data_IF_985632032799
#
_entry.id   IF_985632032799
#
_cell.length_a   1.000
_cell.length_b   1.000
_cell.length_c   1.000
_cell.angle_alpha   90.00
_cell.angle_beta   90.00
_cell.angle_gamma   90.00
#
_symmetry.space_group_name_H-M   'P 1'
#
loop_
_entity.id
_entity.type
_entity.pdbx_description
1 polymer ?
#
# COMPACT_ATOMS: atom_id res chain seq x y z
N UNK A 1 2.44 -2.46 -16.07
CA UNK A 1 3.14 -3.10 -14.65
C UNK A 1 3.37 -4.32 -14.89
N UNK A 2 5.00 -4.82 -14.14
CA UNK A 2 5.46 -6.35 -14.05
C UNK A 2 4.62 -7.16 -13.45
N UNK A 3 3.44 -8.22 -14.45
CA UNK A 3 2.41 -9.12 -14.26
C UNK A 3 3.30 -10.43 -13.65
N UNK A 4 2.56 -11.13 -12.74
CA UNK A 4 3.76 -12.25 -12.35
C UNK A 4 2.46 -13.23 -12.81
N UNK A 5 3.44 -14.59 -13.85
CA UNK A 5 2.90 -15.54 -14.08
C UNK A 5 2.15 -16.49 -12.89
N UNK A 6 1.20 -16.91 -13.51
CA UNK A 6 0.32 -17.61 -12.59
C UNK A 6 0.88 -18.94 -11.70
N UNK A 7 0.48 -19.02 -10.43
CA UNK A 7 0.65 -20.17 -9.83
C UNK A 7 0.55 -21.49 -10.44
N UNK A 8 -0.66 -21.78 -11.26
CA UNK A 8 -0.65 -22.90 -12.11
C UNK A 8 -0.08 -23.14 -12.70
N UNK A 9 0.83 -22.31 -13.96
CA UNK A 9 1.50 -22.27 -14.81
C UNK A 9 3.02 -22.79 -14.07
N UNK A 10 3.28 -22.19 -12.70
CA UNK A 10 4.25 -22.72 -12.64
C UNK A 10 4.66 -23.95 -11.61
N UNK A 11 3.59 -24.34 -11.04
CA UNK A 11 3.18 -26.06 -10.60
C UNK A 11 3.18 -26.72 -11.79
N UNK A 12 2.86 -26.31 -12.86
CA UNK A 12 3.23 -27.61 -14.34
C UNK A 12 4.72 -27.23 -14.71
N UNK A 13 5.31 -26.36 -14.86
CA UNK A 13 6.65 -25.96 -15.07
C UNK A 13 7.12 -27.03 -13.70
N UNK A 14 7.37 -26.83 -12.82
CA UNK A 14 8.54 -27.68 -11.99
C UNK A 14 7.92 -29.25 -11.75
N UNK A 15 6.42 -29.41 -11.99
CA UNK A 15 5.97 -30.66 -11.91
C UNK A 15 6.91 -31.45 -13.03
N UNK A 16 7.06 -31.06 -14.24
CA UNK A 16 7.95 -31.24 -15.27
C UNK A 16 9.23 -32.09 -15.07
N UNK A 17 9.79 -30.90 -14.23
CA UNK A 17 10.68 -30.90 -14.09
C UNK A 17 11.76 -32.01 -13.04
N UNK A 18 10.75 -32.11 -12.25
CA UNK A 18 10.04 -33.18 -11.59
C UNK A 18 9.98 -34.92 -12.03
N UNK A 19 9.30 -34.93 -12.88
CA UNK A 19 9.44 -35.93 -13.91
C UNK A 19 10.50 -36.13 -14.59
N UNK A 20 11.53 -35.52 -14.80
CA UNK A 20 12.56 -35.50 -15.37
C UNK A 20 13.49 -34.93 -16.38
N UNK A 21 12.34 -33.86 -16.93
CA UNK A 21 12.72 -32.77 -17.58
C UNK A 21 14.18 -32.13 -16.95
N UNK A 22 14.83 -31.60 -18.05
CA UNK A 22 16.11 -30.40 -17.30
C UNK A 22 15.33 -29.16 -17.18
N UNK A 23 16.13 -28.05 -16.78
CA UNK A 23 15.47 -26.83 -16.59
C UNK A 23 15.38 -25.85 -17.86
N UNK A 24 16.10 -26.24 -19.22
CA UNK A 24 15.96 -25.78 -20.56
C UNK A 24 14.56 -26.68 -21.34
N UNK A 25 14.82 -27.60 -21.17
CA UNK A 25 13.53 -28.20 -21.65
C UNK A 25 11.95 -28.30 -20.91
N UNK A 26 12.06 -27.71 -20.06
CA UNK A 26 10.78 -27.39 -18.97
C UNK A 26 10.21 -26.06 -19.59
N UNK A 27 11.70 -24.98 -19.98
CA UNK A 27 11.70 -23.43 -20.39
C UNK A 27 11.29 -23.99 -21.43
N UNK A 28 11.76 -24.55 -22.64
CA UNK A 28 10.93 -24.37 -23.63
C UNK A 28 9.62 -24.81 -24.70
N UNK A 29 8.91 -25.86 -23.34
CA UNK A 29 7.84 -26.63 -23.38
C UNK A 29 6.63 -25.80 -23.21
N UNK A 30 7.09 -24.67 -21.82
CA UNK A 30 6.13 -24.01 -21.23
C UNK A 30 6.31 -21.88 -21.55
N UNK A 31 7.30 -21.98 -22.67
CA UNK A 31 7.38 -20.50 -22.92
C UNK A 31 8.04 -19.55 -21.89
N UNK A 32 8.67 -20.27 -21.01
CA UNK A 32 9.13 -19.65 -19.71
C UNK A 32 10.69 -19.53 -20.22
N UNK A 33 11.41 -18.40 -19.17
CA UNK A 33 12.99 -18.62 -19.41
C UNK A 33 13.39 -19.89 -18.36
N UNK A 34 14.48 -20.51 -18.92
CA UNK A 34 15.62 -21.15 -17.64
C UNK A 34 15.65 -21.01 -16.43
N UNK A 35 16.27 -19.57 -16.33
CA UNK A 35 16.12 -18.48 -15.06
C UNK A 35 15.02 -18.77 -14.42
N UNK A 36 13.75 -18.82 -14.99
CA UNK A 36 12.60 -18.52 -14.57
C UNK A 36 11.85 -19.81 -13.93
N UNK A 37 12.44 -20.96 -14.05
CA UNK A 37 12.31 -22.31 -14.11
C UNK A 37 12.99 -23.03 -12.22
N UNK A 38 14.07 -22.25 -12.69
CA UNK A 38 15.42 -22.47 -11.63
C UNK A 38 14.46 -21.67 -10.54
N UNK A 39 14.50 -20.50 -10.42
CA UNK A 39 13.71 -19.54 -9.33
C UNK A 39 12.61 -20.24 -8.64
N UNK A 40 11.78 -20.28 -9.62
CA UNK A 40 10.88 -21.45 -9.31
C UNK A 40 11.24 -22.59 -8.18
N UNK A 41 11.98 -23.42 -8.62
CA UNK A 41 12.30 -24.79 -8.11
C UNK A 41 12.87 -24.34 -6.26
N UNK A 42 14.09 -23.30 -6.75
CA UNK A 42 14.28 -23.15 -5.38
C UNK A 42 13.18 -22.51 -4.57
N UNK A 43 12.33 -21.56 -4.52
CA UNK A 43 11.46 -21.15 -4.26
C UNK A 43 10.46 -22.22 -3.67
N UNK A 44 10.00 -23.37 -3.95
CA UNK A 44 9.82 -24.19 -4.05
C UNK A 44 10.24 -25.37 -2.83
N UNK A 45 11.16 -25.17 -2.87
CA UNK A 45 12.47 -26.27 -2.12
C UNK A 45 12.43 -25.18 -0.70
N UNK A 46 12.61 -23.80 -1.02
CA UNK A 46 12.42 -23.23 0.26
C UNK A 46 11.25 -22.50 0.95
N UNK A 47 10.56 -22.59 0.38
CA UNK A 47 8.95 -22.18 1.29
C UNK A 47 7.95 -23.08 1.35
N UNK A 48 7.65 -23.85 0.33
CA UNK A 48 6.90 -25.06 0.07
C UNK A 48 5.88 -24.55 -0.74
N UNK A 49 5.92 -23.29 -1.46
CA UNK A 49 4.87 -23.55 -2.60
C UNK A 49 5.10 -22.45 -3.20
N UNK A 50 4.34 -22.16 -4.54
CA UNK A 50 4.67 -21.60 -6.08
C UNK A 50 4.28 -20.12 -5.84
N UNK A 51 3.56 -19.36 -4.85
CA UNK A 51 2.52 -18.12 -4.56
C UNK A 51 4.21 -17.17 -4.83
N UNK A 52 3.33 -16.59 -5.67
CA UNK A 52 4.60 -14.92 -6.30
C UNK A 52 4.30 -14.12 -4.97
N UNK A 53 5.60 -13.74 -4.26
CA UNK A 53 5.60 -12.83 -3.57
C UNK A 53 5.05 -11.31 -3.58
N UNK A 54 4.40 -10.49 -2.32
CA UNK A 54 3.79 -9.71 -2.22
C UNK A 54 4.55 -8.38 -3.09
N UNK A 55 3.58 -8.60 -4.44
CA UNK A 55 4.38 -7.12 -5.43
C UNK A 55 3.43 -5.59 -4.76
N UNK A 56 4.47 -4.58 -4.62
CA UNK A 56 4.05 -3.57 -4.28
C UNK A 56 3.74 -3.45 -3.00
N UNK A 57 2.89 -2.57 -2.87
CA UNK A 57 2.44 -2.22 -1.05
C UNK A 57 2.99 -0.82 -0.77
N UNK A 58 2.51 -0.34 0.08
CA UNK A 58 3.33 0.63 0.93
C UNK A 58 4.60 0.92 1.97
N UNK A 59 5.62 0.93 1.30
CA UNK A 59 7.09 0.91 1.91
C UNK A 59 7.56 2.17 2.31
N UNK A 60 6.87 3.35 2.22
CA UNK A 60 7.26 4.73 2.50
C UNK A 60 6.75 5.57 3.94
N UNK A 61 5.39 4.54 4.13
CA UNK A 61 4.89 5.07 5.37
C UNK A 61 4.80 4.80 6.48
N UNK A 62 6.27 3.76 7.16
CA UNK A 62 6.30 3.15 8.01
C UNK A 62 6.44 4.08 9.03
N UNK A 63 7.70 4.83 8.80
CA UNK A 63 7.60 6.04 9.47
C UNK A 63 6.24 7.29 10.23
N UNK A 64 5.79 7.67 9.68
CA UNK A 64 4.75 8.30 10.23
C UNK A 64 3.55 7.27 10.67
N UNK A 65 3.37 5.90 10.34
CA UNK A 65 2.59 5.10 10.68
C UNK A 65 2.78 4.65 12.06
N UNK A 66 4.01 4.16 13.01
CA UNK A 66 4.84 4.35 14.03
C UNK A 66 4.98 5.28 15.14
N UNK A 67 4.34 6.76 14.51
CA UNK A 67 3.96 8.02 15.46
C UNK A 67 2.55 8.28 14.75
N UNK A 68 1.56 7.11 14.47
CA UNK A 68 0.33 7.76 14.35
C UNK A 68 -0.76 8.17 15.49
N UNK A 69 -0.62 7.59 16.50
CA UNK A 69 -1.14 7.96 18.09
C UNK A 69 -0.69 9.21 17.92
N UNK A 70 0.50 10.00 17.79
CA UNK A 70 0.75 11.31 18.26
C UNK A 70 0.04 12.46 16.78
N UNK A 71 -0.01 11.82 15.94
CA UNK A 71 -0.66 12.82 14.80
C UNK A 71 -2.46 12.24 15.10
N UNK A 72 -3.41 11.70 15.54
CA UNK A 72 -4.08 11.53 15.90
C UNK A 72 -4.71 12.43 17.02
N UNK A 73 -4.04 12.51 18.06
CA UNK A 73 -3.97 12.91 19.39
C UNK A 73 -3.71 14.35 19.12
N UNK A 74 -3.09 14.68 18.30
CA UNK A 74 -3.29 16.15 18.03
C UNK A 74 -4.26 17.10 17.16
N UNK A 75 -4.62 15.58 16.44
CA UNK A 75 -5.87 16.23 15.41
C UNK A 75 -7.16 15.69 16.33
N UNK A 76 -7.18 15.32 17.60
CA UNK A 76 -8.14 15.49 18.09
C UNK A 76 -8.65 16.40 18.77
N UNK A 77 -7.08 16.80 19.26
CA UNK A 77 -6.74 18.42 20.23
C UNK A 77 -7.39 19.58 19.64
N UNK A 78 -7.26 19.06 17.78
CA UNK A 78 -6.89 20.77 16.68
C UNK A 78 -8.20 19.85 15.57
N UNK A 79 -9.24 20.01 15.91
CA UNK A 79 -10.52 19.25 14.77
C UNK A 79 -10.36 19.76 13.46
N UNK A 80 -10.29 21.20 13.98
CA UNK A 80 -10.81 22.35 12.67
C UNK A 80 -9.06 22.51 12.16
N UNK A 81 -7.81 22.48 12.45
CA UNK A 81 -6.94 22.64 11.81
C UNK A 81 -6.18 22.10 10.93
N UNK A 82 -6.02 22.83 9.84
CA UNK A 82 -5.45 22.60 8.63
C UNK A 82 -4.08 21.75 8.46
N UNK A 83 -3.93 21.42 7.59
CA UNK A 83 -2.98 20.28 7.30
C UNK A 83 -1.88 21.15 7.70
N UNK A 84 -1.59 22.15 7.28
CA UNK A 84 -0.09 22.98 7.38
C UNK A 84 -0.11 23.50 9.33
N UNK A 85 -1.03 23.41 9.85
CA UNK A 85 -1.17 23.88 11.40
C UNK A 85 -0.51 22.78 12.00
N UNK A 86 -0.92 21.36 11.47
CA UNK A 86 -0.89 20.76 12.38
C UNK A 86 0.71 19.62 12.10
N UNK A 87 1.32 20.11 10.53
CA UNK A 87 2.45 19.79 9.97
C UNK A 87 3.34 20.78 11.44
N UNK A 88 3.37 21.59 11.62
CA UNK A 88 3.85 23.01 12.47
C UNK A 88 3.63 22.27 13.98
N UNK A 89 2.61 22.69 14.39
CA UNK A 89 2.31 21.81 15.81
C UNK A 89 3.26 20.48 15.76
N UNK A 90 3.31 19.22 15.17
CA UNK A 90 4.04 18.16 15.02
C UNK A 90 5.66 18.60 14.87
N UNK A 91 5.64 19.49 14.04
CA UNK A 91 7.28 20.26 14.11
C UNK A 91 7.60 20.49 15.57
N UNK A 92 7.09 20.93 16.43
CA UNK A 92 7.02 21.98 18.01
C UNK A 92 7.60 20.98 18.16
N UNK A 93 6.59 19.45 18.39
CA UNK A 93 6.59 18.16 18.92
C UNK A 93 8.35 17.28 18.89
N UNK A 94 8.84 18.23 17.67
CA UNK A 94 10.44 16.87 17.05
C UNK A 94 9.33 15.85 15.63
N UNK A 95 8.96 16.18 15.47
CA UNK A 95 8.03 14.65 14.56
C UNK A 95 7.79 16.17 13.07
N UNK A 96 8.65 15.98 12.25
CA UNK A 96 8.66 16.41 11.17
C UNK A 96 8.20 15.93 9.79
N UNK A 97 7.12 15.86 9.75
CA UNK A 97 6.44 15.29 8.38
C UNK A 97 5.98 16.09 7.11
N UNK A 98 6.25 16.19 6.08
CA UNK A 98 5.96 16.52 4.55
C UNK A 98 4.18 16.75 4.51
N UNK A 99 4.03 17.70 3.84
CA UNK A 99 2.44 17.77 3.70
C UNK A 99 1.91 16.54 3.05
N UNK A 100 2.58 16.05 2.31
CA UNK A 100 1.69 14.74 1.39
C UNK A 100 1.60 13.39 2.06
N UNK A 101 2.59 13.49 3.18
CA UNK A 101 3.08 12.37 3.97
C UNK A 101 1.69 12.40 4.73
N UNK A 102 1.41 13.39 5.26
CA UNK A 102 0.01 14.01 6.44
C UNK A 102 -0.98 13.43 5.31
N UNK A 103 -1.14 13.87 4.51
CA UNK A 103 -2.62 13.77 3.80
C UNK A 103 -2.72 12.55 3.34
N UNK A 104 -1.45 11.70 2.82
CA UNK A 104 -1.96 10.56 2.44
C UNK A 104 -1.79 9.54 3.98
N UNK A 105 -1.68 10.04 4.88
CA UNK A 105 -1.82 9.69 6.20
C UNK A 105 -3.15 9.40 6.88
N UNK A 106 -3.97 10.74 6.27
CA UNK A 106 -5.27 10.39 6.50
C UNK A 106 -5.97 9.74 6.06
N UNK A 107 -5.81 9.71 4.43
CA UNK A 107 -6.17 8.97 3.46
C UNK A 107 -6.42 7.53 3.26
N UNK A 108 -5.89 6.80 4.50
CA UNK A 108 -5.19 6.03 4.72
C UNK A 108 -5.61 5.31 6.00
N UNK A 109 -5.79 6.20 6.74
CA UNK A 109 -6.88 6.08 7.97
C UNK A 109 -8.11 6.41 8.09
N UNK A 110 -8.79 6.58 6.83
CA UNK A 110 -9.89 6.86 6.46
C UNK A 110 -10.74 8.31 7.09
N UNK A 111 -9.58 9.14 7.19
CA UNK A 111 -9.81 10.55 7.76
C UNK A 111 -10.71 11.64 6.88
N UNK A 112 -11.65 11.92 6.90
CA UNK A 112 -12.45 12.98 5.85
C UNK A 112 -12.69 14.28 6.62
N UNK A 113 -12.55 15.01 6.24
CA UNK A 113 -13.10 16.48 7.08
C UNK A 113 -14.44 16.51 6.33
N UNK A 114 -15.04 16.10 7.22
CA UNK A 114 -16.93 16.44 7.02
C UNK A 114 -16.67 18.03 5.93
N UNK A 115 -17.54 17.76 4.58
CA UNK A 115 -17.82 18.89 3.81
C UNK A 115 -19.08 19.19 4.18
N UNK A 116 -19.70 19.92 5.24
CA UNK A 116 -21.32 20.95 5.10
C UNK A 116 -21.20 22.17 4.57
N UNK A 117 -21.98 21.83 3.39
CA UNK A 117 -22.37 23.25 2.65
C UNK A 117 -22.97 24.24 3.64
N UNK A 118 -22.05 25.58 3.73
CA UNK A 118 -22.83 26.67 4.15
C UNK A 118 -24.94 26.75 3.21
N UNK A 119 -25.47 26.22 4.08
CA UNK A 119 -27.17 27.09 4.17
C UNK A 119 -26.68 28.38 3.89
N UNK A 120 -27.27 29.36 2.59
CA UNK A 120 -27.55 30.34 2.92
C UNK A 120 -28.49 30.30 3.76
N UNK A 121 -28.15 31.47 4.64
CA UNK A 121 -29.20 32.23 5.28
C UNK A 121 -30.89 32.66 4.72
N UNK A 122 -31.62 31.76 5.89
CA UNK A 122 -32.98 32.31 4.98
C UNK A 122 -32.95 33.19 5.45
N UNK A 123 -33.97 34.15 4.23
CA UNK A 123 -34.35 35.44 3.98
C UNK A 123 -35.00 35.98 5.16
N UNK A 124 -34.37 37.19 5.86
CA UNK A 124 -35.12 37.74 6.90
C UNK A 124 -36.59 38.39 6.41
N UNK A 125 -37.66 38.06 6.78
CA UNK A 125 -38.61 38.92 5.82
C UNK A 125 -38.58 39.93 6.94
N UNK A 126 -38.82 41.43 6.61
CA UNK A 126 -39.28 42.00 7.47
C UNK A 126 -40.55 42.17 7.96
N UNK A 127 -40.37 42.16 9.41
CA UNK A 127 -42.46 42.05 10.05
C UNK A 127 -42.43 43.35 10.32
N UNK A 128 -43.79 43.27 9.82
CA UNK A 128 -44.78 44.51 9.83
C UNK A 128 -45.16 44.63 10.99
#
# INVERSE_FOLDING_TARGET
MAKTLSEDLRGRVVAAVEQGATHREAAARFGVSAASVSRWRSLLSAQGNLKPGRHGGDRRSGRIEKQAHVVLDLLEQMRDATIEELRSALATQGHQFGYGTLRRFFQRHHITRKKRPRTPPSRSALTS
#
